data_IF_881292688829
#
_entry.id   IF_881292688829
#
_cell.length_a   1.000
_cell.length_b   1.000
_cell.length_c   1.000
_cell.angle_alpha   90.00
_cell.angle_beta   90.00
_cell.angle_gamma   90.00
#
_symmetry.space_group_name_H-M   'P 1'
#
loop_
_entity.id
_entity.type
_entity.pdbx_description
1 polymer ?
#
# COMPACT_ATOMS: atom_id res chain seq x y z
N UNK A 1 23.92 31.63 -24.42
CA UNK A 1 23.03 31.48 -24.12
C UNK A 1 22.60 29.73 -23.12
N UNK A 2 23.33 28.80 -23.40
CA UNK A 2 23.48 27.18 -23.18
C UNK A 2 24.32 27.42 -21.41
N UNK A 3 24.67 28.31 -21.24
CA UNK A 3 25.51 28.48 -19.61
C UNK A 3 24.61 29.28 -18.68
N UNK A 4 23.55 29.58 -18.79
CA UNK A 4 22.91 30.64 -17.44
C UNK A 4 21.78 29.27 -17.43
N UNK A 5 21.52 28.24 -18.47
CA UNK A 5 20.40 27.13 -18.01
C UNK A 5 20.64 26.20 -17.49
N UNK A 6 22.27 26.10 -17.44
CA UNK A 6 23.01 24.94 -16.66
C UNK A 6 23.09 25.25 -15.15
N UNK A 7 23.59 26.78 -15.16
CA UNK A 7 24.12 26.90 -13.39
C UNK A 7 22.48 27.11 -13.20
N UNK A 8 21.51 27.36 -13.63
CA UNK A 8 19.93 27.61 -12.95
C UNK A 8 19.48 26.07 -12.54
N UNK A 9 19.79 24.90 -13.33
CA UNK A 9 19.37 23.32 -13.00
C UNK A 9 20.62 23.23 -12.45
N UNK A 10 21.74 23.32 -11.99
CA UNK A 10 22.85 23.44 -11.00
C UNK A 10 22.20 23.80 -9.74
N UNK A 11 21.63 24.90 -9.35
CA UNK A 11 21.30 25.73 -8.48
C UNK A 11 19.96 25.36 -7.83
N UNK A 12 19.10 24.49 -8.83
CA UNK A 12 17.58 24.01 -8.12
C UNK A 12 17.71 22.47 -7.64
N UNK A 13 18.91 21.84 -8.32
CA UNK A 13 19.33 20.94 -7.66
C UNK A 13 20.60 20.54 -5.77
N UNK A 14 20.86 21.59 -6.26
CA UNK A 14 21.59 21.85 -4.83
C UNK A 14 20.69 22.48 -3.80
N UNK A 15 19.55 23.21 -4.35
CA UNK A 15 18.65 23.60 -3.49
C UNK A 15 18.04 22.36 -2.85
N UNK A 16 17.25 21.87 -3.53
CA UNK A 16 16.61 20.32 -3.47
C UNK A 16 17.31 19.48 -2.48
N UNK A 17 18.91 19.25 -2.82
CA UNK A 17 19.42 18.80 -2.11
C UNK A 17 19.43 19.41 -0.78
N UNK A 18 19.80 20.64 -0.53
CA UNK A 18 20.12 21.31 0.56
C UNK A 18 18.54 21.24 1.72
N UNK A 19 17.69 20.88 0.98
CA UNK A 19 16.24 21.16 1.51
C UNK A 19 16.02 19.43 1.99
N UNK A 20 16.75 18.45 1.06
CA UNK A 20 16.42 16.97 2.40
C UNK A 20 17.58 16.56 2.88
N UNK A 21 18.50 17.56 3.11
CA UNK A 21 19.46 17.48 4.36
C UNK A 21 18.97 18.17 5.57
N UNK A 22 18.23 19.40 5.63
CA UNK A 22 17.81 19.88 7.02
C UNK A 22 16.63 19.31 7.21
N UNK A 23 15.49 18.49 6.89
CA UNK A 23 14.67 17.82 7.19
C UNK A 23 14.97 16.33 8.75
N UNK A 24 16.32 16.47 8.67
CA UNK A 24 16.97 14.85 9.12
C UNK A 24 17.27 14.78 10.81
N UNK A 25 16.34 15.85 11.57
CA UNK A 25 16.41 15.70 13.07
C UNK A 25 15.01 16.81 13.55
N UNK A 26 13.70 16.73 13.60
CA UNK A 26 13.14 16.94 14.38
C UNK A 26 11.49 15.87 14.47
N UNK A 27 10.92 15.79 15.69
CA UNK A 27 10.10 14.71 15.92
C UNK A 27 8.91 15.28 14.99
N UNK A 28 8.61 16.24 14.78
CA UNK A 28 7.95 16.87 14.02
C UNK A 28 7.72 16.19 12.08
N UNK A 29 9.00 15.80 11.85
CA UNK A 29 9.24 14.79 10.79
C UNK A 29 8.18 13.56 10.63
N UNK A 30 8.97 12.69 11.53
CA UNK A 30 8.25 11.38 11.82
C UNK A 30 6.34 11.88 11.54
N UNK A 31 6.07 12.45 12.27
CA UNK A 31 4.43 12.58 12.25
C UNK A 31 3.86 13.21 10.99
N UNK A 32 4.76 13.80 10.13
CA UNK A 32 4.42 14.46 8.72
C UNK A 32 4.28 13.41 7.64
N UNK A 33 5.72 12.31 8.08
CA UNK A 33 5.55 11.32 7.27
C UNK A 33 4.58 10.31 7.09
N UNK A 34 4.05 10.30 8.26
CA UNK A 34 3.14 9.25 8.61
C UNK A 34 1.19 10.31 8.21
N UNK A 35 1.34 11.49 8.33
CA UNK A 35 0.02 12.00 7.89
C UNK A 35 0.31 11.94 6.20
N UNK A 36 0.65 12.35 5.78
CA UNK A 36 1.02 12.03 4.57
C UNK A 36 1.31 10.86 3.42
N UNK A 37 1.73 9.87 4.48
CA UNK A 37 1.58 8.52 4.15
C UNK A 37 -0.39 8.07 3.78
N UNK A 38 -1.20 8.13 5.54
CA UNK A 38 -2.39 7.85 5.68
C UNK A 38 -3.13 8.69 4.91
N UNK A 39 -3.09 9.73 4.69
CA UNK A 39 -4.21 11.03 4.46
C UNK A 39 -3.89 11.74 3.42
N UNK A 40 -2.76 12.80 3.30
CA UNK A 40 -2.99 13.89 2.41
C UNK A 40 -2.08 12.91 1.51
N UNK A 41 -1.07 12.31 1.23
CA UNK A 41 -0.50 11.67 -0.38
C UNK A 41 -0.55 10.28 0.04
N UNK A 42 -1.84 9.84 0.06
CA UNK A 42 -2.31 8.09 0.37
C UNK A 42 -2.01 7.56 -0.64
N UNK A 43 -1.15 6.58 -1.18
CA UNK A 43 -0.70 6.25 -2.82
C UNK A 43 -2.26 5.65 -3.44
N UNK A 44 -2.75 5.30 -2.65
CA UNK A 44 -4.01 4.61 -3.60
C UNK A 44 -5.26 5.69 -3.70
N UNK A 45 -5.21 6.08 -2.87
CA UNK A 45 -6.36 7.16 -2.89
C UNK A 45 -6.62 8.89 -3.84
N UNK A 46 -4.86 9.09 -3.29
CA UNK A 46 -4.18 10.40 -4.07
C UNK A 46 -3.88 9.84 -5.51
N UNK A 47 -2.57 9.22 -5.27
CA UNK A 47 -1.71 8.90 -6.37
C UNK A 47 -2.26 7.94 -7.25
N UNK A 48 -3.18 6.81 -6.98
CA UNK A 48 -3.84 6.00 -7.73
C UNK A 48 -3.10 4.87 -8.11
N UNK A 49 -1.98 4.76 -7.21
CA UNK A 49 -0.76 3.76 -7.46
C UNK A 49 -1.48 2.15 -6.71
N UNK A 50 -1.27 1.01 -7.21
CA UNK A 50 -1.81 -0.26 -6.45
C UNK A 50 -2.99 -0.58 -6.52
N UNK A 51 -3.56 -0.12 -7.57
CA UNK A 51 -4.91 -0.14 -7.98
C UNK A 51 -5.13 -1.49 -7.90
N UNK A 52 -4.56 -2.75 -8.85
CA UNK A 52 -4.34 -3.85 -9.07
C UNK A 52 -4.49 -4.54 -7.89
N UNK A 53 -3.63 -4.99 -7.23
CA UNK A 53 -4.18 -5.69 -5.68
C UNK A 53 -5.64 -5.12 -5.24
N UNK A 54 -5.75 -3.39 -5.50
CA UNK A 54 -6.97 -3.03 -4.37
C UNK A 54 -8.39 -3.58 -5.61
N UNK A 55 -8.39 -3.81 -6.64
CA UNK A 55 -9.78 -4.53 -7.62
C UNK A 55 -9.27 -5.98 -7.61
N UNK A 56 -8.32 -6.54 -7.42
CA UNK A 56 -8.58 -7.72 -7.36
C UNK A 56 -9.03 -8.56 -6.05
N UNK A 57 -8.98 -8.25 -4.67
CA UNK A 57 -8.63 -8.60 -3.86
C UNK A 57 -9.74 -7.69 -2.94
N UNK A 58 -10.20 -6.63 -3.26
CA UNK A 58 -11.44 -5.81 -2.54
C UNK A 58 -12.63 -6.41 -2.51
N UNK A 59 -12.89 -8.17 -2.77
CA UNK A 59 -14.41 -8.70 -2.76
C UNK A 59 -14.91 -8.87 -1.20
N UNK A 60 -14.03 -8.94 -0.16
CA UNK A 60 -13.91 -9.44 1.06
C UNK A 60 -13.24 -8.39 1.47
N UNK A 61 -13.73 -7.97 3.06
CA UNK A 61 -13.46 -7.29 3.83
C UNK A 61 -11.56 -7.81 4.65
N UNK A 62 -12.08 -9.29 4.98
CA UNK A 62 -11.10 -9.99 5.21
C UNK A 62 -9.83 -10.41 4.67
N UNK A 63 -10.11 -10.72 3.19
CA UNK A 63 -8.98 -11.03 2.73
C UNK A 63 -8.30 -9.36 1.90
N UNK A 64 -9.03 -8.24 1.86
CA UNK A 64 -8.01 -6.71 1.50
C UNK A 64 -7.49 -6.31 2.99
N UNK A 65 -8.33 -6.99 4.08
CA UNK A 65 -6.85 -6.56 5.33
C UNK A 65 -5.50 -7.72 5.59
N UNK A 66 -5.98 -8.72 4.97
CA UNK A 66 -4.98 -9.63 4.91
C UNK A 66 -3.95 -9.09 4.06
N UNK A 67 -4.22 -8.90 2.74
CA UNK A 67 -3.16 -8.47 1.86
C UNK A 67 -3.07 -7.28 2.41
N UNK A 68 -3.33 -6.36 2.67
CA UNK A 68 -3.11 -4.92 3.26
C UNK A 68 -1.74 -4.77 4.40
N UNK A 69 -2.09 -6.16 5.35
CA UNK A 69 -1.08 -6.36 6.16
C UNK A 69 -0.02 -7.15 5.27
N UNK A 70 -0.07 -7.89 4.72
CA UNK A 70 1.43 -8.85 3.76
C UNK A 70 2.13 -7.52 2.99
N UNK A 71 1.05 -6.53 2.26
CA UNK A 71 1.78 -5.45 1.60
C UNK A 71 2.27 -4.24 2.45
N UNK A 72 2.17 -3.90 3.69
CA UNK A 72 2.92 -3.11 4.61
C UNK A 72 3.77 -3.58 4.73
N UNK A 73 4.00 -4.67 5.57
CA UNK A 73 5.20 -5.78 5.66
C UNK A 73 6.39 -5.80 4.63
N UNK A 74 5.84 -6.16 3.63
CA UNK A 74 6.79 -6.28 2.35
C UNK A 74 7.30 -4.75 1.98
N UNK A 75 6.45 -3.85 2.43
CA UNK A 75 6.89 -2.17 1.54
C UNK A 75 7.96 -1.97 2.94
N UNK A 76 7.54 -2.34 3.96
CA UNK A 76 8.57 -1.71 4.96
C UNK A 76 10.19 -2.69 5.06
N UNK A 77 9.65 -3.68 4.74
CA UNK A 77 11.28 -4.73 4.31
C UNK A 77 11.81 -4.14 3.47
N UNK A 78 11.25 -4.39 2.00
CA UNK A 78 11.62 -3.89 0.79
C UNK A 78 12.56 -2.36 0.63
N UNK A 79 11.95 -1.61 1.48
CA UNK A 79 12.15 0.00 1.59
C UNK A 79 13.43 -0.27 2.27
N UNK A 80 13.79 -0.86 3.42
CA UNK A 80 14.81 -1.03 4.12
C UNK A 80 15.97 -1.55 3.85
N UNK A 81 15.64 -2.50 2.60
CA UNK A 81 16.53 -3.14 2.18
C UNK A 81 16.96 -2.65 0.95
N UNK A 82 16.22 -2.11 0.72
CA UNK A 82 17.12 -0.74 -0.89
C UNK A 82 17.89 0.18 -0.32
N UNK A 83 17.52 0.85 0.79
CA UNK A 83 17.63 2.13 1.65
C UNK A 83 19.49 1.88 2.00
N UNK A 84 19.38 0.42 2.20
CA UNK A 84 20.65 -0.29 2.88
C UNK A 84 21.94 -0.60 1.35
N UNK A 85 21.01 -1.06 0.76
CA UNK A 85 22.05 -0.98 -0.35
C UNK A 85 21.93 -0.06 -1.64
N UNK A 86 21.74 0.87 -1.03
CA UNK A 86 21.60 2.25 -2.24
C UNK A 86 22.56 3.04 -2.98
N UNK A 87 23.67 2.71 -1.71
CA UNK A 87 24.76 3.02 -2.49
C UNK A 87 25.85 2.11 -3.23
N UNK A 88 25.33 0.78 -3.12
CA UNK A 88 26.24 -0.06 -4.53
C UNK A 88 25.33 -0.24 -5.34
N UNK A 89 24.07 0.48 -5.94
CA UNK A 89 23.54 0.38 -6.90
C UNK A 89 23.56 1.63 -7.75
N UNK A 90 24.35 1.33 -9.10
CA UNK A 90 24.25 2.27 -10.17
C UNK A 90 23.19 2.36 -10.55
N UNK A 91 23.01 3.74 -10.64
CA UNK A 91 21.60 4.24 -11.59
C UNK A 91 21.23 3.46 -13.13
N UNK A 92 21.65 2.67 -13.93
CA UNK A 92 21.25 2.64 -15.22
C UNK A 92 20.68 1.04 -14.75
N UNK A 93 21.00 0.55 -13.43
CA UNK A 93 20.57 -1.07 -13.31
C UNK A 93 19.31 -1.34 -12.17
N UNK A 94 18.79 0.30 -11.66
CA UNK A 94 18.39 0.20 -10.35
C UNK A 94 16.70 -0.56 -9.97
N UNK A 95 15.62 -0.54 -11.36
CA UNK A 95 14.53 -0.87 -11.37
C UNK A 95 14.72 -2.77 -11.12
N UNK A 96 15.63 -2.97 -12.72
CA UNK A 96 15.70 -4.33 -12.17
C UNK A 96 15.95 -5.00 -10.96
N UNK A 97 17.07 -4.51 -10.02
CA UNK A 97 17.49 -4.86 -8.74
C UNK A 97 16.52 -4.86 -7.98
N UNK A 98 15.93 -3.73 -7.98
CA UNK A 98 14.61 -3.36 -6.63
C UNK A 98 13.73 -4.51 -7.11
N UNK A 99 12.98 -4.88 -8.08
CA UNK A 99 11.93 -6.20 -8.58
C UNK A 99 12.67 -7.20 -7.91
N UNK A 100 14.13 -7.61 -7.98
CA UNK A 100 14.82 -8.83 -7.42
C UNK A 100 14.48 -9.21 -6.13
N UNK A 101 14.73 -7.66 -5.52
CA UNK A 101 15.27 -7.57 -3.96
C UNK A 101 13.49 -8.03 -3.63
N UNK A 102 12.29 -7.01 -4.15
CA UNK A 102 10.99 -7.53 -3.56
C UNK A 102 10.73 -8.56 -3.63
N UNK A 103 10.62 -9.71 -5.21
CA UNK A 103 10.32 -10.78 -5.28
C UNK A 103 10.70 -11.86 -4.34
N UNK A 104 12.51 -11.41 -3.82
CA UNK A 104 12.89 -12.33 -2.88
C UNK A 104 11.89 -11.62 -1.77
N UNK A 105 11.98 -10.42 -1.17
CA UNK A 105 11.39 -10.54 0.34
C UNK A 105 9.67 -11.30 0.28
N UNK A 106 8.97 -10.95 -0.98
CA UNK A 106 8.06 -11.47 -1.03
C UNK A 106 7.58 -12.89 -1.01
N UNK A 107 8.55 -13.69 -1.14
CA UNK A 107 8.87 -15.18 -1.62
C UNK A 107 9.06 -15.53 -0.11
N UNK A 108 10.16 -14.97 0.85
CA UNK A 108 10.01 -15.29 2.23
C UNK A 108 8.92 -14.99 2.67
N UNK A 109 8.31 -13.53 2.77
CA UNK A 109 7.08 -13.70 3.51
C UNK A 109 6.04 -14.62 3.32
N UNK A 110 6.02 -14.94 1.54
CA UNK A 110 5.00 -16.28 1.22
C UNK A 110 4.93 -17.23 1.69
N UNK A 111 6.96 -17.52 2.37
CA UNK A 111 7.25 -18.95 3.04
C UNK A 111 6.66 -19.07 4.38
N UNK A 112 7.17 -17.64 5.03
CA UNK A 112 6.43 -17.79 6.39
C UNK A 112 4.54 -17.86 6.68
N UNK A 113 4.29 -16.98 5.85
CA UNK A 113 2.88 -17.07 6.00
C UNK A 113 1.89 -18.41 5.67
N UNK A 114 2.75 -19.44 4.74
CA UNK A 114 2.46 -21.42 4.94
C UNK A 114 2.85 -21.77 5.90
N UNK A 115 4.10 -21.39 6.67
CA UNK A 115 4.25 -22.29 8.01
C UNK A 115 3.66 -21.78 8.91
N UNK A 116 3.04 -20.77 9.34
CA UNK A 116 2.21 -19.77 10.15
C UNK A 116 0.72 -19.85 10.41
N UNK A 117 0.25 -19.42 8.85
CA UNK A 117 -0.95 -18.82 8.64
C UNK A 117 -1.78 -19.85 7.53
N UNK A 118 -1.34 -21.15 7.09
CA UNK A 118 -1.74 -21.69 6.22
C UNK A 118 -3.23 -21.50 6.13
N UNK A 119 -4.50 -21.30 6.45
CA UNK A 119 -5.15 -21.04 5.78
C UNK A 119 -5.80 -19.97 5.21
N UNK A 120 -4.74 -18.74 5.66
CA UNK A 120 -4.53 -17.43 5.21
C UNK A 120 -4.11 -17.51 3.83
N UNK A 121 -2.89 -18.55 3.80
CA UNK A 121 -2.27 -19.15 2.76
C UNK A 121 -3.05 -19.42 1.53
N UNK A 122 -3.81 -20.58 1.88
CA UNK A 122 -4.56 -20.96 0.63
C UNK A 122 -6.25 -19.86 0.09
N UNK A 123 -6.24 -19.05 1.23
CA UNK A 123 -6.97 -17.57 0.67
C UNK A 123 -6.42 -16.42 -0.44
N UNK A 124 -5.12 -16.23 0.28
CA UNK A 124 -4.58 -15.58 -0.55
C UNK A 124 -2.77 -15.66 -1.33
N UNK A 125 -2.84 -16.81 -1.45
CA UNK A 125 -1.84 -17.30 -2.44
C UNK A 125 -1.46 -17.14 -3.47
N UNK A 126 -2.98 -16.94 -4.64
CA UNK A 126 -2.63 -16.76 -5.75
C UNK A 126 -2.63 -15.49 -5.74
N UNK A 127 -3.23 -14.18 -4.77
CA UNK A 127 -2.58 -12.75 -5.07
C UNK A 127 -1.26 -12.31 -4.08
N UNK A 128 -0.60 -13.13 -3.64
CA UNK A 128 0.88 -12.97 -2.87
C UNK A 128 1.72 -12.46 -4.04
N UNK A 129 1.71 -13.24 -5.23
CA UNK A 129 2.26 -12.17 -6.45
C UNK A 129 2.04 -11.36 -7.08
N UNK A 130 1.39 -10.62 -6.83
CA UNK A 130 0.55 -9.47 -6.93
C UNK A 130 1.77 -8.61 -6.52
N UNK A 131 1.94 -8.58 -5.16
CA UNK A 131 2.78 -7.79 -4.36
C UNK A 131 3.88 -7.51 -5.17
N UNK A 132 4.41 -8.27 -5.78
CA UNK A 132 6.02 -8.24 -6.44
C UNK A 132 5.68 -7.00 -7.32
N UNK A 133 4.53 -6.90 -8.73
CA UNK A 133 4.05 -6.17 -9.56
C UNK A 133 3.51 -4.51 -9.46
N UNK A 134 3.26 -4.66 -7.74
CA UNK A 134 2.66 -3.74 -7.28
C UNK A 134 3.23 -2.10 -7.42
N UNK A 135 2.79 -1.37 -8.35
CA UNK A 135 3.50 0.12 -8.52
C UNK A 135 3.64 0.66 -6.96
N UNK A 136 3.10 0.46 -6.33
CA UNK A 136 3.21 0.99 -4.67
C UNK A 136 4.84 0.60 -4.60
N UNK A 137 5.09 -0.53 -4.63
CA UNK A 137 6.14 -1.02 -3.73
C UNK A 137 7.43 -0.80 -4.99
N UNK A 138 7.37 -0.61 -5.80
CA UNK A 138 8.09 -0.35 -6.84
C UNK A 138 8.63 1.72 -6.99
N UNK A 139 7.32 2.07 -7.09
CA UNK A 139 7.47 3.36 -7.11
C UNK A 139 8.29 4.29 -5.59
N UNK A 140 7.78 3.61 -4.72
CA UNK A 140 8.33 3.85 -2.87
C UNK A 140 9.73 3.54 -2.93
N UNK A 141 10.16 2.14 -3.22
CA UNK A 141 11.75 2.02 -3.76
C UNK A 141 11.86 2.93 -4.33
N UNK A 142 11.95 3.54 -5.53
CA UNK A 142 12.82 3.89 -6.10
C UNK A 142 12.64 5.91 -5.55
N UNK A 143 11.55 6.19 -5.34
CA UNK A 143 11.34 7.72 -5.09
C UNK A 143 11.77 7.84 -3.77
N UNK A 144 12.04 6.92 -2.49
CA UNK A 144 12.20 7.54 -1.34
C UNK A 144 13.13 6.73 -0.63
N UNK A 145 13.04 5.39 -0.84
CA UNK A 145 14.38 4.46 -0.29
C UNK A 145 15.32 4.46 -0.47
N UNK A 146 15.41 4.70 -2.30
CA UNK A 146 16.70 5.16 -2.72
C UNK A 146 17.48 6.31 -2.85
N UNK A 147 16.69 7.14 -1.60
CA UNK A 147 17.18 8.74 -1.49
C UNK A 147 17.56 8.63 0.08
N UNK A 148 16.72 8.00 0.82
CA UNK A 148 16.89 8.57 2.59
C UNK A 148 17.41 7.45 2.84
N UNK A 149 17.55 7.95 4.44
CA UNK A 149 18.36 6.62 5.15
C UNK A 149 17.44 5.58 5.61
N UNK A 150 17.59 4.45 6.31
CA UNK A 150 17.46 3.35 6.64
C UNK A 150 15.47 3.70 7.49
N UNK A 151 16.16 4.37 8.67
CA UNK A 151 15.20 4.41 9.26
C UNK A 151 13.87 5.16 8.89
N UNK A 152 14.33 6.48 8.68
CA UNK A 152 13.27 7.25 7.50
C UNK A 152 12.60 5.56 6.41
N UNK A 153 13.13 5.40 5.38
CA UNK A 153 12.61 4.53 4.67
C UNK A 153 11.93 3.36 5.21
N UNK A 154 11.97 2.97 6.20
CA UNK A 154 11.44 2.01 6.84
C UNK A 154 10.28 2.27 7.43
N UNK A 155 10.23 3.70 8.09
CA UNK A 155 9.28 3.93 8.19
C UNK A 155 7.80 4.85 7.24
N UNK A 156 8.20 5.34 5.94
CA UNK A 156 7.50 5.79 5.30
C UNK A 156 7.07 4.56 5.07
N UNK A 157 7.96 3.35 4.22
CA UNK A 157 7.44 1.75 4.16
C UNK A 157 5.86 1.81 4.79
N UNK A 158 6.13 1.61 6.36
CA UNK A 158 5.45 1.26 7.43
C UNK A 158 3.69 2.39 7.30
N UNK A 159 3.97 3.55 6.84
CA UNK A 159 3.09 4.75 6.86
C UNK A 159 1.62 4.52 5.44
N UNK A 160 2.91 4.56 4.30
CA UNK A 160 2.10 4.06 2.89
C UNK A 160 1.60 2.77 3.21
N UNK A 161 2.47 2.15 3.33
CA UNK A 161 1.77 0.72 3.48
C UNK A 161 0.30 0.20 4.70
N UNK A 162 0.42 1.38 5.44
CA UNK A 162 -1.21 1.50 6.57
C UNK A 162 -1.80 2.14 5.42
N UNK A 163 -1.34 3.30 4.89
CA UNK A 163 -2.57 3.81 4.10
C UNK A 163 -3.23 2.84 3.00
N UNK A 164 -2.78 2.05 2.87
CA UNK A 164 -2.91 1.69 1.16
C UNK A 164 -3.61 0.51 2.33
N UNK A 165 -3.31 -0.37 3.28
CA UNK A 165 -4.19 -1.56 4.15
C UNK A 165 -5.77 -0.78 4.50
N UNK A 166 -5.58 0.32 5.09
CA UNK A 166 -7.12 0.87 5.48
C UNK A 166 -7.51 1.12 4.39
N UNK A 167 -6.88 1.89 2.92
CA UNK A 167 -7.78 1.72 1.54
C UNK A 167 -8.61 0.65 1.16
N UNK A 168 -7.67 -0.12 0.94
CA UNK A 168 -8.11 -1.43 0.46
C UNK A 168 -9.53 -2.19 1.55
N UNK A 169 -9.54 -1.79 2.71
CA UNK A 169 -10.02 -3.02 3.70
C UNK A 169 -11.18 -1.86 3.34
N UNK A 170 -11.55 -0.84 3.86
CA UNK A 170 -12.53 0.47 3.91
C UNK A 170 -13.40 0.11 2.23
N UNK A 171 -12.56 0.04 1.24
CA UNK A 171 -13.38 -0.61 -0.33
C UNK A 171 -13.67 -1.76 0.20
N UNK A 172 -13.24 -3.16 0.66
CA UNK A 172 -13.72 -4.21 0.46
C UNK A 172 -15.05 -4.16 1.78
N UNK A 173 -14.98 -3.29 2.96
CA UNK A 173 -15.68 -3.62 3.31
C UNK A 173 -17.61 -3.23 2.79
N UNK A 174 -17.13 -1.74 2.44
CA UNK A 174 -17.93 -1.12 0.87
C UNK A 174 -19.01 -2.61 0.04
N UNK A 175 -17.91 -2.97 -0.32
CA UNK A 175 -18.03 -4.03 -1.42
C UNK A 175 -19.31 -5.16 -0.85
N UNK A 176 -18.26 -5.42 0.03
CA UNK A 176 -18.58 -6.98 1.38
C UNK A 176 -20.28 -6.27 1.56
N UNK A 177 -20.27 -5.07 2.31
CA UNK A 177 -21.52 -4.53 2.62
C UNK A 177 -22.85 -4.49 1.41
N UNK A 178 -22.54 -3.93 -0.18
CA UNK A 178 -23.56 -3.63 -0.98
C UNK A 178 -23.75 -5.02 -1.96
N UNK A 179 -23.25 -6.00 -1.59
CA UNK A 179 -22.82 -7.01 -2.76
C UNK A 179 -23.52 -8.09 -1.91
N UNK A 180 -23.43 -8.55 -0.50
CA UNK A 180 -23.39 -9.73 0.27
C UNK A 180 -24.44 -9.46 1.69
N UNK A 181 -24.45 -8.33 2.00
CA UNK A 181 -24.87 -8.01 3.25
C UNK A 181 -24.45 -8.60 4.45
N UNK A 182 -22.88 -8.85 4.41
CA UNK A 182 -22.48 -9.65 5.31
C UNK A 182 -21.34 -8.45 5.78
N UNK A 183 -20.33 -8.51 6.77
CA UNK A 183 -19.46 -7.53 7.28
C UNK A 183 -18.36 -8.38 7.99
N UNK A 184 -17.05 -8.56 7.35
CA UNK A 184 -15.87 -9.77 7.82
C UNK A 184 -16.14 -10.80 7.85
N UNK A 185 -16.70 -11.67 6.36
CA UNK A 185 -16.90 -12.85 6.24
C UNK A 185 -15.72 -14.02 6.19
N UNK A 186 -15.78 -14.42 7.07
CA UNK A 186 -14.28 -15.32 7.18
C UNK A 186 -12.85 -15.06 7.88
N UNK A 187 -13.57 -13.83 8.57
CA UNK A 187 -12.53 -13.40 9.92
C UNK A 187 -11.59 -14.84 11.02
N UNK A 188 -12.83 -15.65 11.07
CA UNK A 188 -12.08 -16.76 11.37
C UNK A 188 -10.57 -17.03 10.71
N UNK A 189 -10.64 -16.98 9.72
CA UNK A 189 -9.56 -17.59 8.90
C UNK A 189 -8.08 -16.72 9.29
N UNK A 190 -8.28 -15.43 9.29
CA UNK A 190 -7.01 -14.49 10.02
C UNK A 190 -6.79 -14.47 11.43
N UNK A 191 -7.57 -14.82 12.56
CA UNK A 191 -7.81 -14.51 13.73
C UNK A 191 -7.77 -16.08 14.49
N UNK A 192 -8.25 -17.00 13.91
CA UNK A 192 -8.96 -18.21 14.24
C UNK A 192 -10.11 -18.28 14.98
N UNK A 193 -10.64 -19.35 15.59
CA UNK A 193 -12.04 -19.40 16.39
C UNK A 193 -12.61 -18.62 16.77
N UNK A 194 -11.88 -17.81 17.58
CA UNK A 194 -12.26 -17.12 18.48
C UNK A 194 -12.82 -15.69 18.06
N UNK A 195 -12.95 -14.86 16.58
CA UNK A 195 -13.52 -14.01 15.99
C UNK A 195 -14.86 -14.17 15.52
N UNK A 196 -15.14 -15.68 15.57
CA UNK A 196 -16.77 -15.67 15.04
C UNK A 196 -17.85 -14.61 15.59
N UNK A 197 -17.57 -13.84 16.65
CA UNK A 197 -18.45 -12.44 17.05
C UNK A 197 -18.39 -11.67 16.15
N UNK A 198 -17.74 -11.50 15.50
CA UNK A 198 -16.86 -10.20 14.43
C UNK A 198 -18.33 -10.07 13.32
N UNK A 199 -18.26 -11.45 12.47
CA UNK A 199 -19.58 -11.68 12.02
C UNK A 199 -20.52 -10.89 11.95
N UNK A 200 -20.76 -9.48 11.37
CA UNK A 200 -22.30 -8.61 11.28
C UNK A 200 -23.07 -9.38 10.40
N UNK A 201 -23.84 -10.27 10.03
CA UNK A 201 -24.73 -10.08 9.36
C UNK A 201 -25.61 -9.18 9.69
N UNK A 202 -25.56 -8.39 8.54
CA UNK A 202 -26.65 -6.76 8.39
C UNK A 202 -28.00 -6.77 8.15
N UNK A 203 -27.75 -7.66 6.49
CA UNK A 203 -28.83 -7.80 5.93
C UNK A 203 -29.10 -9.70 5.25
N UNK A 204 -30.20 -9.71 5.45
CA UNK A 204 -30.67 -11.50 4.24
C UNK A 204 -31.13 -10.24 3.32
N UNK A 205 -29.35 -10.71 1.95
CA UNK A 205 -30.48 -10.45 0.73
C UNK A 205 -30.41 -11.71 -0.21
N UNK A 206 -32.07 -12.11 0.00
CA UNK A 206 -32.22 -13.15 -1.15
C UNK A 206 -31.58 -13.37 -2.49
N UNK A 207 -30.93 -11.69 -2.76
CA UNK A 207 -30.11 -11.85 -3.98
C UNK A 207 -29.12 -11.19 -3.91
N UNK A 208 -27.94 -11.71 -4.10
CA UNK A 208 -26.59 -11.04 -3.98
C UNK A 208 -26.71 -10.46 -5.47
N UNK A 209 -26.39 -8.90 -4.94
CA UNK A 209 -25.84 -7.74 -6.29
C UNK A 209 -24.54 -8.05 -6.84
N UNK A 210 -24.77 -8.86 -7.73
CA UNK A 210 -23.20 -9.16 -8.50
C UNK A 210 -22.50 -9.22 -8.83
N UNK A 211 -23.05 -7.47 -9.05
CA UNK A 211 -22.36 -6.48 -10.10
C UNK A 211 -21.74 -5.82 -9.16
N UNK A 212 -22.10 -5.84 -7.61
CA UNK A 212 -20.69 -4.99 -6.79
C UNK A 212 -19.75 -6.03 -6.46
N UNK A 213 -19.84 -7.39 -6.36
CA UNK A 213 -18.83 -8.12 -6.10
C UNK A 213 -17.32 -8.23 -7.69
N UNK A 214 -18.70 -8.16 -8.19
CA UNK A 214 -17.48 -8.10 -10.11
C UNK A 214 -16.53 -7.07 -9.53
N UNK A 215 -15.36 -6.66 -10.98
CA UNK A 215 -14.28 -5.72 -10.80
C UNK A 215 -15.24 -4.24 -11.13
N UNK A 216 -15.91 -4.42 -12.14
CA UNK A 216 -17.12 -3.38 -12.33
C UNK A 216 -17.56 -2.23 -11.18
N UNK A 217 -17.89 -2.68 -9.88
CA UNK A 217 -18.49 -2.68 -8.45
C UNK A 217 -17.27 -2.16 -7.96
N UNK A 218 -15.81 -2.74 -8.39
CA UNK A 218 -14.89 -2.04 -7.23
C UNK A 218 -14.26 -0.50 -7.97
N UNK A 219 -14.49 -0.31 -9.13
CA UNK A 219 -14.21 0.91 -9.64
C UNK A 219 -15.35 1.64 -9.20
N UNK A 220 -16.53 1.39 -9.30
CA UNK A 220 -17.75 2.80 -8.71
C UNK A 220 -17.35 2.69 -7.36
N UNK A 221 -17.34 1.85 -6.37
CA UNK A 221 -16.54 1.67 -4.75
C UNK A 221 -15.55 2.82 -5.10
N UNK A 222 -14.80 2.67 -5.78
CA UNK A 222 -13.29 3.36 -5.41
C UNK A 222 -14.10 4.77 -6.40
N UNK A 223 -14.35 5.06 -6.97
CA UNK A 223 -15.43 6.46 -7.70
C UNK A 223 -15.75 7.38 -6.73
N UNK A 224 -16.81 6.69 -5.57
CA UNK A 224 -17.43 6.98 -4.45
C UNK A 224 -16.13 7.57 -3.78
N UNK A 225 -15.79 6.63 -2.99
CA UNK A 225 -14.37 7.04 -1.76
C UNK A 225 -14.09 8.10 -2.51
N UNK A 226 -13.26 7.80 -3.68
CA UNK A 226 -12.48 9.36 -3.65
C UNK A 226 -13.29 10.38 -4.20
N UNK A 227 -14.80 10.72 -4.39
CA UNK A 227 -15.81 11.83 -4.32
C UNK A 227 -16.00 12.09 -2.86
N UNK A 228 -16.14 11.33 -1.96
CA UNK A 228 -16.08 11.24 -0.41
C UNK A 228 -14.70 11.95 -0.27
N UNK A 229 -13.77 11.32 -0.23
CA UNK A 229 -12.17 11.88 0.29
C UNK A 229 -11.85 13.37 -0.44
N UNK A 230 -12.08 13.96 -1.89
CA UNK A 230 -12.12 15.04 -2.55
C UNK A 230 -13.32 15.76 -1.52
N UNK A 231 -14.53 15.54 -1.23
CA UNK A 231 -15.40 16.56 -0.34
C UNK A 231 -14.86 17.36 0.86
N UNK A 232 -14.21 16.18 1.34
CA UNK A 232 -13.43 16.04 2.68
C UNK A 232 -12.27 17.35 2.71
N UNK A 233 -11.45 16.71 2.13
CA UNK A 233 -10.12 17.81 1.39
C UNK A 233 -10.83 19.10 1.27
N UNK A 234 -11.68 19.32 0.46
CA UNK A 234 -11.74 21.21 -0.40
C UNK A 234 -12.99 21.68 1.15
N UNK A 235 -13.18 21.18 1.88
CA UNK A 235 -14.01 21.27 3.45
C UNK A 235 -13.04 21.86 4.40
N UNK A 236 -11.46 21.40 4.11
CA UNK A 236 -10.67 22.02 5.21
C UNK A 236 -9.85 23.04 4.85
#
# INVERSE_FOLDING_TARGET
>A
MTDLTEKTTALDEQSAVENSEEITQTPSVWKEIFIQGVWKNNSTLVQLLGLCPLLAVSSTATNALGLGLATMLVLTCTNTVVSLFRKQIPHDIRIPIYVMIIATTVTVVQLLMNAYTYTLYQALGIFIPLIVTNCIVIGRAEAFASKNSVAHAAWDGFSMGLGMALSITVLGALREILGQGTLFEGIENLFGQGAKFLTLHIYHADSSFLLFILPPGAFIGLGILLAIKNRIDVKK
#
